data_IF_942666073867
#
_entry.id   IF_942666073867
#
_cell.length_a   1.000
_cell.length_b   1.000
_cell.length_c   1.000
_cell.angle_alpha   90.00
_cell.angle_beta   90.00
_cell.angle_gamma   90.00
#
_symmetry.space_group_name_H-M   'P 1'
#
loop_
_entity.id
_entity.type
_entity.pdbx_description
1 polymer ?
#
# COMPACT_ATOMS: atom_id res chain seq x y z
N UNK A 1 66.31 -28.09 12.74
CA UNK A 1 65.44 -28.37 12.96
C UNK A 1 64.32 -28.00 12.12
N UNK A 2 63.81 -28.66 11.05
CA UNK A 2 63.09 -29.75 10.47
C UNK A 2 61.37 -29.69 11.41
N UNK A 3 60.53 -29.22 10.18
CA UNK A 3 59.06 -29.24 10.21
C UNK A 3 58.11 -30.42 10.86
N UNK A 4 57.11 -30.32 11.02
CA UNK A 4 56.46 -30.72 11.81
C UNK A 4 54.75 -30.72 11.33
N UNK A 5 53.99 -30.86 10.29
CA UNK A 5 52.49 -30.86 10.18
C UNK A 5 51.95 -32.48 10.69
N UNK A 6 51.11 -32.05 11.67
CA UNK A 6 49.87 -33.35 11.60
C UNK A 6 48.45 -32.07 11.59
N UNK A 7 47.60 -32.19 10.17
CA UNK A 7 46.39 -32.04 10.39
C UNK A 7 45.44 -33.47 11.42
N UNK A 8 44.56 -32.94 11.87
CA UNK A 8 43.41 -33.94 12.16
C UNK A 8 42.03 -33.25 12.98
N UNK A 9 40.93 -33.51 11.66
CA UNK A 9 39.33 -32.97 11.71
C UNK A 9 38.94 -34.00 12.67
N UNK A 10 37.84 -33.41 13.80
CA UNK A 10 36.79 -33.93 14.41
C UNK A 10 35.59 -33.73 13.59
N UNK A 11 35.03 -34.87 13.35
CA UNK A 11 33.35 -35.04 12.78
C UNK A 11 32.59 -34.68 14.07
N UNK A 12 31.41 -34.23 13.90
CA UNK A 12 30.57 -34.82 15.15
C UNK A 12 29.70 -34.43 13.92
N UNK A 13 28.71 -35.82 13.81
CA UNK A 13 27.17 -36.07 13.27
C UNK A 13 26.33 -35.82 14.76
N UNK A 14 25.29 -35.43 14.47
CA UNK A 14 24.07 -35.37 15.19
C UNK A 14 22.61 -35.77 13.93
N UNK A 15 22.48 -37.10 14.08
CA UNK A 15 21.24 -37.26 13.69
C UNK A 15 20.49 -37.11 14.49
N UNK A 16 19.15 -36.56 14.09
CA UNK A 16 18.00 -36.25 14.92
C UNK A 16 16.97 -36.80 14.39
N UNK A 17 16.42 -38.11 14.59
CA UNK A 17 14.90 -38.55 14.02
C UNK A 17 14.07 -37.74 13.98
N UNK A 18 13.44 -38.00 12.66
CA UNK A 18 12.05 -37.44 12.68
C UNK A 18 10.67 -38.69 11.81
N UNK A 19 9.95 -38.63 13.43
CA UNK A 19 9.10 -39.46 13.00
C UNK A 19 7.69 -39.00 11.48
N UNK A 20 7.37 -40.67 10.75
CA UNK A 20 7.20 -40.20 9.74
C UNK A 20 5.82 -40.28 10.48
N UNK A 21 4.79 -39.67 10.28
CA UNK A 21 3.02 -39.51 10.98
C UNK A 21 2.37 -39.75 9.53
N UNK A 22 1.53 -41.00 9.20
CA UNK A 22 0.73 -41.08 8.61
C UNK A 22 -0.54 -40.50 7.92
N UNK A 23 -0.77 -39.98 6.48
CA UNK A 23 -1.86 -40.55 5.93
C UNK A 23 -3.43 -39.64 6.26
N UNK A 24 -3.13 -38.67 5.27
CA UNK A 24 -3.91 -37.93 5.32
C UNK A 24 -4.99 -38.20 3.96
N UNK A 25 -6.25 -38.61 4.38
CA UNK A 25 -6.88 -39.18 3.04
C UNK A 25 -7.78 -37.34 2.14
N UNK A 26 -7.47 -37.34 1.10
CA UNK A 26 -7.97 -36.03 0.65
C UNK A 26 -9.36 -36.47 -0.28
N UNK A 27 -10.09 -36.15 0.98
CA UNK A 27 -11.65 -36.05 0.31
C UNK A 27 -12.30 -34.83 -0.61
N UNK A 28 -12.20 -35.27 -2.04
CA UNK A 28 -12.36 -34.55 -2.81
C UNK A 28 -14.00 -34.16 -2.75
N UNK A 29 -14.20 -32.63 -2.57
CA UNK A 29 -15.69 -32.18 -2.48
C UNK A 29 -15.74 -31.48 -3.77
N UNK A 30 -17.09 -31.92 -4.40
CA UNK A 30 -17.46 -31.34 -5.67
C UNK A 30 -18.08 -30.26 -5.58
N UNK A 31 -17.65 -29.34 -6.55
CA UNK A 31 -17.98 -27.74 -6.55
C UNK A 31 -19.07 -27.92 -7.23
N UNK A 32 -20.35 -27.57 -6.66
CA UNK A 32 -21.69 -27.34 -7.31
C UNK A 32 -21.75 -26.46 -8.15
N UNK A 33 -21.88 -26.37 -9.53
CA UNK A 33 -22.30 -25.24 -10.83
C UNK A 33 -23.09 -24.51 -10.35
N UNK A 34 -23.33 -22.67 -9.79
CA UNK A 34 -23.51 -21.78 -9.64
C UNK A 34 -24.44 -21.17 -11.31
N UNK A 35 -25.35 -21.06 -11.43
CA UNK A 35 -25.63 -20.24 -12.89
C UNK A 35 -25.13 -19.01 -12.89
N UNK A 36 -25.14 -18.65 -14.39
CA UNK A 36 -25.03 -17.39 -14.42
C UNK A 36 -25.78 -16.46 -14.44
N UNK A 37 -26.18 -15.41 -13.74
CA UNK A 37 -26.81 -14.21 -13.35
C UNK A 37 -27.07 -13.35 -14.27
N UNK A 38 -28.83 -13.24 -15.20
CA UNK A 38 -29.37 -12.61 -16.09
C UNK A 38 -28.86 -10.82 -15.58
N UNK A 39 -28.40 -10.36 -16.30
CA UNK A 39 -28.59 -9.10 -16.01
C UNK A 39 -29.56 -7.90 -16.79
N UNK A 40 -30.67 -7.95 -16.37
CA UNK A 40 -31.74 -7.22 -17.05
C UNK A 40 -31.37 -6.07 -17.15
N UNK A 41 -31.07 -5.69 -18.49
CA UNK A 41 -31.37 -3.97 -18.82
C UNK A 41 -32.54 -3.45 -18.98
N UNK A 42 -32.83 -2.58 -17.89
CA UNK A 42 -33.90 -1.33 -17.85
C UNK A 42 -33.29 -0.18 -18.51
N UNK A 43 -33.86 -0.21 -19.50
CA UNK A 43 -34.02 1.56 -20.40
C UNK A 43 -34.73 2.35 -19.91
N UNK A 44 -34.53 3.26 -19.15
CA UNK A 44 -35.73 3.96 -18.68
C UNK A 44 -35.45 5.31 -19.88
N UNK A 45 -36.89 5.77 -20.13
CA UNK A 45 -36.95 6.87 -20.77
C UNK A 45 -36.85 8.41 -20.47
N UNK A 46 -36.05 8.76 -21.55
CA UNK A 46 -36.36 10.49 -21.39
C UNK A 46 -38.00 10.78 -21.36
N UNK A 47 -38.20 12.52 -20.66
CA UNK A 47 -39.31 13.15 -20.69
C UNK A 47 -38.99 14.20 -20.55
N UNK A 48 -39.21 15.45 -21.82
CA UNK A 48 -38.85 16.22 -21.66
C UNK A 48 -40.05 16.98 -21.17
N UNK A 49 -40.01 17.97 -19.96
CA UNK A 49 -41.29 19.42 -19.87
C UNK A 49 -40.59 20.80 -20.09
N UNK A 50 -40.95 21.60 -20.98
CA UNK A 50 -40.99 22.94 -21.08
C UNK A 50 -42.17 23.41 -20.19
N UNK A 51 -41.78 24.58 -19.41
CA UNK A 51 -42.63 25.58 -19.49
C UNK A 51 -42.05 27.14 -19.89
N UNK A 52 -43.04 27.82 -20.05
CA UNK A 52 -42.64 29.53 -20.58
C UNK A 52 -43.40 29.82 -19.52
N UNK A 53 -42.41 31.23 -19.20
CA UNK A 53 -43.07 32.65 -18.61
C UNK A 53 -42.18 33.75 -18.83
N UNK A 54 -42.01 34.24 -19.14
CA UNK A 54 -42.20 35.56 -19.47
C UNK A 54 -42.07 36.52 -18.22
N UNK A 55 -42.03 37.70 -17.74
CA UNK A 55 -41.28 38.84 -18.76
C UNK A 55 -41.01 40.21 -17.34
N UNK A 56 -40.53 41.12 -17.62
CA UNK A 56 -40.16 42.85 -17.88
C UNK A 56 -39.27 43.30 -16.58
N UNK A 57 -38.67 44.40 -16.30
CA UNK A 57 -38.32 45.36 -17.67
C UNK A 57 -37.18 46.20 -17.24
N UNK A 58 -36.15 46.90 -17.18
CA UNK A 58 -35.65 48.25 -17.15
C UNK A 58 -34.46 48.06 -17.07
N UNK A 59 -33.36 48.82 -18.34
CA UNK A 59 -32.99 50.04 -18.28
C UNK A 59 -32.07 50.31 -17.51
N UNK A 60 -30.74 51.14 -18.35
CA UNK A 60 -29.97 50.92 -19.57
C UNK A 60 -28.57 51.60 -18.81
N UNK A 61 -27.36 51.77 -19.58
CA UNK A 61 -26.25 51.24 -19.29
C UNK A 61 -24.96 51.83 -19.32
N UNK A 62 -23.52 51.60 -19.31
CA UNK A 62 -22.20 51.50 -18.97
C UNK A 62 -21.47 52.18 -18.31
N UNK A 63 -19.85 52.35 -18.45
CA UNK A 63 -19.05 51.68 -19.15
C UNK A 63 -18.14 51.18 -18.07
N UNK A 64 -16.98 50.31 -19.31
CA UNK A 64 -16.02 49.09 -19.46
C UNK A 64 -15.05 49.51 -18.38
N UNK A 65 -14.12 48.45 -18.35
CA UNK A 65 -12.94 47.66 -18.06
C UNK A 65 -12.65 48.10 -16.32
N UNK A 66 -12.45 46.58 -16.11
CA UNK A 66 -11.40 45.59 -16.03
C UNK A 66 -11.68 44.58 -15.49
N UNK A 67 -11.74 43.09 -16.48
CA UNK A 67 -11.31 41.92 -16.50
C UNK A 67 -10.36 41.22 -15.33
N UNK A 68 -10.23 41.34 -14.03
CA UNK A 68 -9.75 40.40 -13.36
C UNK A 68 -10.07 39.50 -13.39
N UNK A 69 -9.32 38.27 -14.18
CA UNK A 69 -9.24 36.56 -14.18
C UNK A 69 -9.33 36.20 -12.76
N UNK A 70 -10.04 35.64 -12.41
CA UNK A 70 -10.18 35.02 -11.28
C UNK A 70 -8.62 34.25 -11.18
N UNK A 71 -8.00 34.18 -9.81
CA UNK A 71 -6.97 33.71 -9.68
C UNK A 71 -6.71 32.38 -9.89
N UNK A 72 -6.47 31.49 -11.33
CA UNK A 72 -6.40 29.75 -11.15
C UNK A 72 -5.23 29.63 -9.67
N UNK A 73 -6.51 29.03 -9.13
CA UNK A 73 -5.72 28.26 -7.89
C UNK A 73 -5.04 27.29 -8.19
N UNK A 74 -3.37 27.72 -8.31
CA UNK A 74 -2.39 26.66 -8.42
C UNK A 74 -2.65 25.06 -7.72
N UNK A 75 -3.35 24.67 -8.63
CA UNK A 75 -3.09 23.45 -8.48
C UNK A 75 -1.65 22.89 -8.85
N UNK A 76 -0.95 22.77 -8.61
CA UNK A 76 0.43 22.41 -9.19
C UNK A 76 0.72 20.68 -8.19
N UNK A 77 -0.71 19.98 -8.98
CA UNK A 77 -0.51 18.56 -9.21
C UNK A 77 0.57 18.28 -9.02
N UNK A 78 0.91 16.53 -8.52
CA UNK A 78 1.84 15.99 -8.27
C UNK A 78 1.46 15.32 -9.95
N UNK A 79 0.41 15.46 -10.95
CA UNK A 79 -0.20 14.89 -12.14
C UNK A 79 0.62 15.23 -13.07
N UNK A 80 1.66 16.41 -12.96
CA UNK A 80 2.84 17.04 -14.40
C UNK A 80 3.40 15.84 -14.48
N UNK A 81 3.84 15.14 -13.33
CA UNK A 81 5.41 14.31 -14.19
C UNK A 81 4.88 13.21 -13.88
N UNK A 82 6.91 12.76 -15.34
CA UNK A 82 5.89 11.37 -15.80
C UNK A 82 5.57 10.08 -15.00
N UNK A 83 4.80 9.41 -15.03
CA UNK A 83 4.80 8.32 -14.04
C UNK A 83 6.12 7.27 -13.89
N UNK A 84 6.40 7.19 -12.96
CA UNK A 84 7.46 5.85 -12.81
C UNK A 84 7.07 4.48 -13.20
N UNK A 85 7.67 3.46 -13.40
CA UNK A 85 7.35 2.22 -13.46
C UNK A 85 7.53 1.29 -12.71
N UNK A 86 7.17 -0.08 -12.37
CA UNK A 86 7.37 -0.99 -11.86
C UNK A 86 6.76 -2.15 -12.21
N UNK A 87 7.73 -3.62 -12.34
CA UNK A 87 7.24 -4.45 -13.14
C UNK A 87 6.40 -4.54 -14.79
N UNK A 88 6.92 -3.19 -14.78
CA UNK A 88 5.58 -2.83 -16.17
C UNK A 88 4.91 -1.97 -15.94
N UNK A 89 4.44 -1.92 -14.60
CA UNK A 89 3.19 -1.07 -14.65
C UNK A 89 3.86 0.41 -14.34
N UNK A 90 2.95 1.06 -14.69
CA UNK A 90 3.25 2.70 -14.53
C UNK A 90 2.38 3.00 -13.60
N UNK A 91 2.73 3.69 -12.90
CA UNK A 91 2.25 4.55 -11.90
C UNK A 91 0.70 5.38 -11.93
N UNK A 92 -0.44 4.78 -11.15
CA UNK A 92 -1.68 5.75 -11.59
C UNK A 92 -1.95 6.82 -10.07
N UNK A 93 -1.17 7.85 -10.30
CA UNK A 93 -1.37 8.66 -9.26
C UNK A 93 -2.93 9.34 -9.23
N UNK A 94 -3.81 9.20 -10.04
CA UNK A 94 -5.29 9.00 -9.18
C UNK A 94 -5.33 8.06 -7.96
N UNK A 95 -4.74 7.41 -7.73
CA UNK A 95 -4.80 6.44 -6.67
C UNK A 95 -3.60 6.62 -5.15
N UNK A 96 -2.51 7.96 -5.76
CA UNK A 96 -1.66 8.23 -4.96
C UNK A 96 -0.42 7.56 -5.06
N UNK A 97 -0.60 6.71 -6.28
CA UNK A 97 0.74 5.41 -6.13
C UNK A 97 1.84 5.79 -6.76
N UNK A 98 2.72 5.56 -5.59
CA UNK A 98 4.12 6.35 -5.64
C UNK A 98 5.11 4.94 -5.52
N UNK A 99 6.13 5.04 -6.64
CA UNK A 99 6.85 3.66 -6.07
C UNK A 99 8.12 3.94 -5.59
N UNK A 100 8.76 3.31 -4.61
CA UNK A 100 10.25 3.37 -3.94
C UNK A 100 10.99 3.74 -5.15
N UNK A 101 12.65 4.71 -4.89
CA UNK A 101 13.84 4.33 -6.11
C UNK A 101 14.12 2.73 -5.38
N UNK A 102 15.17 2.63 -6.26
CA UNK A 102 15.95 1.26 -5.94
C UNK A 102 16.54 1.19 -4.38
N UNK A 103 17.33 2.60 -4.78
CA UNK A 103 18.11 2.39 -2.97
C UNK A 103 17.07 2.37 -1.53
N UNK A 104 16.38 2.99 -1.83
CA UNK A 104 14.96 2.77 -0.67
C UNK A 104 14.40 1.83 -0.96
N UNK A 105 13.79 1.20 -1.68
CA UNK A 105 13.57 -0.46 -1.51
C UNK A 105 14.12 -1.19 -1.15
N UNK A 106 15.73 -1.03 -1.39
CA UNK A 106 16.78 -2.37 -0.81
C UNK A 106 16.89 -1.92 0.40
N UNK A 107 16.69 -0.94 0.79
CA UNK A 107 17.09 -0.23 2.26
C UNK A 107 16.18 -0.71 3.08
N UNK A 108 14.52 -0.67 2.95
CA UNK A 108 13.14 -0.93 3.30
C UNK A 108 13.61 -2.37 3.54
N UNK A 109 13.85 -3.14 2.47
CA UNK A 109 13.67 -4.76 2.32
C UNK A 109 14.75 -5.32 3.32
N UNK A 110 16.31 -4.78 3.84
CA UNK A 110 16.92 -5.09 4.46
C UNK A 110 15.98 -5.21 6.21
N UNK A 111 14.79 -4.69 6.28
CA UNK A 111 13.75 -4.70 7.68
C UNK A 111 13.16 -5.36 7.30
N UNK A 112 12.49 -5.98 5.89
CA UNK A 112 11.41 -6.94 5.47
C UNK A 112 12.01 -7.94 5.78
N UNK A 113 13.16 -8.48 5.53
CA UNK A 113 13.64 -9.36 5.52
C UNK A 113 14.11 -9.96 6.99
N UNK A 114 13.81 -9.81 8.09
CA UNK A 114 13.78 -9.81 9.15
C UNK A 114 12.50 -10.53 9.74
N UNK A 115 11.74 -10.93 9.33
CA UNK A 115 10.62 -11.44 9.02
C UNK A 115 10.34 -12.16 8.36
N UNK A 116 9.69 -13.09 8.95
CA UNK A 116 9.04 -14.72 7.98
C UNK A 116 8.14 -14.16 7.22
N UNK A 117 7.16 -13.72 7.67
CA UNK A 117 6.01 -13.27 7.67
C UNK A 117 5.58 -11.98 6.97
N UNK A 118 6.07 -11.41 6.04
CA UNK A 118 5.53 -9.47 6.30
C UNK A 118 4.54 -9.27 5.61
N UNK A 119 3.33 -8.91 6.09
CA UNK A 119 1.90 -7.86 5.33
C UNK A 119 2.60 -6.66 4.84
N UNK A 120 2.65 -6.78 3.43
CA UNK A 120 3.01 -5.45 2.43
C UNK A 120 1.88 -4.90 2.52
N UNK A 121 0.84 -3.68 2.95
CA UNK A 121 0.00 -2.87 2.56
C UNK A 121 -0.39 -1.68 1.74
N UNK A 122 -0.26 -2.09 0.90
CA UNK A 122 -0.63 -0.49 -0.39
C UNK A 122 1.07 -0.79 -0.39
N UNK A 123 1.63 -1.65 -0.40
CA UNK A 123 3.52 -1.25 -1.18
C UNK A 123 4.01 -2.55 -2.06
N UNK A 124 3.70 -1.96 -3.21
CA UNK A 124 3.88 -2.86 -4.13
C UNK A 124 5.45 -3.02 -4.55
N UNK A 125 5.86 -2.01 -4.28
CA UNK A 125 7.82 -1.70 -4.60
C UNK A 125 8.43 -2.68 -4.11
N UNK A 126 8.33 -3.10 -2.44
CA UNK A 126 8.49 -4.58 -1.58
C UNK A 126 7.92 -5.19 -2.27
N UNK A 127 6.35 -5.32 -2.19
CA UNK A 127 6.35 -6.82 -2.95
C UNK A 127 6.64 -8.03 -4.33
N UNK A 128 6.91 -6.71 -4.73
CA UNK A 128 8.19 -7.20 -6.39
C UNK A 128 9.13 -7.53 -5.94
N UNK A 129 9.65 -6.80 -4.93
CA UNK A 129 11.31 -7.07 -4.63
C UNK A 129 11.46 -8.98 -3.69
N UNK A 130 9.78 -8.95 -3.37
CA UNK A 130 9.67 -10.15 -2.34
C UNK A 130 9.60 -11.26 -3.31
N UNK A 131 8.51 -11.15 -4.35
CA UNK A 131 8.83 -12.11 -5.19
C UNK A 131 9.71 -12.43 -5.98
N UNK A 132 10.55 -11.40 -6.43
CA UNK A 132 12.58 -11.70 -6.75
C UNK A 132 12.68 -12.58 -6.02
N UNK A 133 13.20 -12.29 -4.64
CA UNK A 133 13.60 -12.95 -3.92
C UNK A 133 12.85 -14.01 -3.63
N UNK A 134 12.09 -14.58 -3.82
CA UNK A 134 11.13 -16.02 -3.12
C UNK A 134 11.08 -15.95 -1.51
N UNK A 135 10.76 -14.47 -0.80
CA UNK A 135 10.03 -14.43 0.18
C UNK A 135 9.14 -14.95 0.43
N UNK A 136 8.38 -15.73 1.35
CA UNK A 136 7.08 -15.39 1.70
C UNK A 136 6.40 -14.03 1.84
N UNK A 137 5.33 -13.79 1.27
CA UNK A 137 4.48 -12.04 1.77
C UNK A 137 3.44 -12.28 1.40
N UNK A 138 2.55 -11.26 1.99
CA UNK A 138 1.39 -10.95 1.54
C UNK A 138 1.14 -9.45 1.45
N UNK A 139 0.74 -9.73 -0.12
CA UNK A 139 0.20 -7.91 -0.59
C UNK A 139 -0.81 -7.90 -0.50
N UNK A 140 -1.64 -6.59 0.41
CA UNK A 140 -2.52 -5.90 0.08
C UNK A 140 -2.53 -4.89 -0.50
N UNK A 141 -3.41 -4.28 -2.16
CA UNK A 141 -3.66 -3.53 -2.42
C UNK A 141 -4.79 -3.50 -3.45
N UNK A 142 -4.75 -2.40 -3.90
CA UNK A 142 -6.19 -1.82 -4.70
C UNK A 142 -6.06 -2.34 -5.84
N UNK A 143 -4.83 -2.45 -6.68
CA UNK A 143 -4.06 -1.95 -7.82
C UNK A 143 -4.60 -3.61 -8.32
N UNK A 144 -5.40 -3.96 -9.02
CA UNK A 144 -5.21 -5.48 -9.54
C UNK A 144 -4.09 -5.23 -10.69
N UNK A 145 -3.61 -4.58 -11.28
CA UNK A 145 -2.54 -4.77 -11.97
C UNK A 145 -1.34 -5.89 -11.37
N UNK A 146 -1.23 -6.01 -10.03
CA UNK A 146 -0.29 -6.90 -9.16
C UNK A 146 -0.75 -8.04 -8.83
N UNK A 147 -1.67 -8.65 -9.70
CA UNK A 147 -2.72 -9.75 -9.83
C UNK A 147 -1.68 -11.04 -10.19
N UNK A 148 -0.72 -10.74 -10.97
CA UNK A 148 0.36 -11.40 -11.09
C UNK A 148 1.70 -12.03 -9.99
N UNK A 149 1.66 -11.09 -8.57
CA UNK A 149 2.43 -11.51 -7.74
C UNK A 149 1.64 -12.64 -7.22
N UNK A 150 2.50 -13.78 -6.58
CA UNK A 150 2.01 -14.51 -5.65
C UNK A 150 1.64 -14.86 -4.33
N UNK A 151 1.57 -13.49 -3.78
CA UNK A 151 1.27 -13.05 -2.40
C UNK A 151 0.18 -12.13 -3.33
N UNK A 152 -0.36 -11.31 -4.07
CA UNK A 152 -0.99 -10.80 -3.45
C UNK A 152 -3.12 -10.76 -3.84
N UNK A 153 -3.41 -10.01 -2.60
CA UNK A 153 -4.95 -10.00 -3.03
C UNK A 153 -5.15 -8.41 -2.78
N UNK A 154 -6.48 -8.38 -3.84
CA UNK A 154 -7.69 -7.09 -3.48
C UNK A 154 -8.03 -6.75 -2.18
N UNK A 155 -7.76 -5.25 -1.98
CA UNK A 155 -7.70 -5.06 -0.46
C UNK A 155 -8.39 -3.33 -1.04
N UNK A 156 -8.92 -3.03 0.34
CA UNK A 156 -9.41 -1.49 -0.12
C UNK A 156 -9.22 -1.34 1.44
N UNK A 157 -8.50 -0.03 2.07
CA UNK A 157 -8.23 0.92 3.13
C UNK A 157 -9.65 1.58 3.71
N UNK A 158 -10.96 1.40 3.05
CA UNK A 158 -11.67 1.83 3.32
C UNK A 158 -13.03 0.92 3.69
N UNK A 159 -12.54 -0.36 3.22
CA UNK A 159 -13.66 -1.68 3.41
C UNK A 159 -12.44 -2.94 3.87
N UNK A 160 -11.98 -2.62 5.12
CA UNK A 160 -10.86 -3.12 5.58
C UNK A 160 -11.81 -4.53 5.84
N UNK A 161 -11.41 -5.74 6.21
CA UNK A 161 -11.64 -6.68 6.69
C UNK A 161 -10.42 -7.95 7.23
N UNK A 162 -11.19 -8.47 8.75
CA UNK A 162 -10.30 -9.13 9.07
C UNK A 162 -9.07 -10.69 8.75
N UNK A 163 -8.44 -10.70 8.66
CA UNK A 163 -6.89 -11.57 7.95
C UNK A 163 -7.06 -12.57 8.84
N UNK A 164 -7.58 -14.14 8.91
CA UNK A 164 -7.64 -14.91 9.54
C UNK A 164 -6.40 -16.33 8.61
N UNK A 165 -5.94 -15.95 7.56
CA UNK A 165 -5.83 -17.24 7.14
C UNK A 165 -4.19 -17.12 6.89
N UNK A 166 -3.55 -15.82 6.93
CA UNK A 166 -2.34 -15.54 6.96
C UNK A 166 -1.86 -14.89 8.33
N UNK A 167 -0.55 -15.35 9.28
CA UNK A 167 -0.34 -15.22 10.19
C UNK A 167 0.66 -14.23 10.34
N UNK A 168 0.53 -12.72 9.87
CA UNK A 168 1.64 -12.21 9.53
C UNK A 168 2.54 -11.67 10.87
N UNK A 169 4.03 -11.29 11.06
CA UNK A 169 4.33 -11.07 12.11
C UNK A 169 5.26 -9.83 11.25
N UNK A 170 4.92 -9.10 10.90
CA UNK A 170 5.07 -7.46 11.09
C UNK A 170 4.17 -6.83 9.57
N UNK A 171 3.93 -5.68 9.50
CA UNK A 171 3.60 -4.94 8.66
C UNK A 171 4.00 -3.83 8.33
N UNK A 172 4.19 -3.63 6.85
CA UNK A 172 4.86 -2.26 5.94
C UNK A 172 3.77 -1.49 5.31
N UNK A 173 3.29 -0.75 5.83
CA UNK A 173 2.29 0.64 4.73
C UNK A 173 3.21 1.40 3.82
N UNK A 174 2.49 1.62 2.91
CA UNK A 174 2.58 3.18 2.41
C UNK A 174 1.24 3.32 1.58
N UNK A 175 0.45 4.12 2.54
CA UNK A 175 -0.75 4.28 2.43
C UNK A 175 -0.82 5.72 1.59
N UNK A 176 -1.91 6.06 0.70
CA UNK A 176 -1.94 7.30 0.03
C UNK A 176 -2.56 8.60 0.88
N UNK A 177 -1.48 9.38 0.57
CA UNK A 177 -1.56 10.61 1.71
C UNK A 177 -2.54 11.60 1.67
N UNK A 178 -3.38 11.54 0.74
CA UNK A 178 -4.10 13.07 0.58
C UNK A 178 -5.89 12.61 0.69
N UNK A 179 -6.36 11.08 0.09
CA UNK A 179 -7.90 10.76 0.50
C UNK A 179 -7.75 9.98 1.38
N UNK A 180 -7.00 9.37 2.19
CA UNK A 180 -6.66 8.73 3.72
C UNK A 180 -6.14 9.30 4.81
N UNK A 181 -7.00 9.32 5.66
CA UNK A 181 -6.45 10.05 7.06
C UNK A 181 -6.09 8.92 7.91
N UNK A 182 -4.83 9.50 8.71
CA UNK A 182 -4.33 8.27 10.06
C UNK A 182 -5.22 7.72 10.36
N UNK A 183 -6.65 8.32 11.29
CA UNK A 183 -7.04 7.59 11.77
C UNK A 183 -8.02 6.21 11.01
N UNK A 184 -8.09 6.39 9.83
CA UNK A 184 -8.67 5.59 8.76
C UNK A 184 -8.15 4.46 8.82
N UNK A 185 -6.65 4.82 8.34
CA UNK A 185 -5.48 3.74 8.22
C UNK A 185 -5.73 2.75 9.43
N UNK A 186 -5.42 3.78 11.03
CA UNK A 186 -5.33 3.21 12.22
C UNK A 186 -6.82 2.25 12.41
N UNK A 187 -7.73 2.50 12.13
CA UNK A 187 -9.21 1.90 12.25
C UNK A 187 -8.71 0.55 11.12
N UNK A 188 -8.38 0.70 10.14
CA UNK A 188 -7.71 -0.72 8.98
C UNK A 188 -6.88 -1.46 10.03
N UNK A 189 -5.88 -0.62 10.54
CA UNK A 189 -4.68 -2.29 11.34
C UNK A 189 -5.44 -2.62 11.81
N UNK A 190 -6.35 -1.63 12.74
CA UNK A 190 -7.06 -2.56 14.04
C UNK A 190 -7.94 -3.66 13.83
N UNK A 191 -8.94 -3.80 12.67
CA UNK A 191 -9.35 -4.58 12.37
C UNK A 191 -8.92 -5.87 11.56
N UNK A 192 -7.72 -5.43 11.04
CA UNK A 192 -7.20 -6.66 10.27
C UNK A 192 -6.03 -7.24 11.20
N UNK A 193 -6.51 -7.16 12.50
CA UNK A 193 -5.38 -7.52 13.42
C UNK A 193 -3.92 -7.45 14.08
N UNK A 194 -3.77 -6.40 13.27
CA UNK A 194 -2.39 -5.42 13.04
C UNK A 194 -1.47 -5.05 14.02
N UNK A 195 -2.29 -4.71 15.16
CA UNK A 195 -2.36 -3.54 16.80
C UNK A 195 -1.34 -4.74 17.41
N UNK A 196 -0.51 -6.01 17.05
CA UNK A 196 -0.01 -6.47 18.05
C UNK A 196 1.44 -7.22 17.18
N UNK A 197 1.59 -6.60 16.10
CA UNK A 197 2.91 -6.87 15.49
C UNK A 197 3.87 -5.50 15.00
N UNK A 198 4.93 -5.72 15.13
CA UNK A 198 6.27 -4.09 14.46
C UNK A 198 5.06 -3.62 13.35
N UNK A 199 5.05 -2.65 13.40
CA UNK A 199 4.94 -1.62 12.23
C UNK A 199 5.49 -0.56 11.45
N UNK A 200 5.10 -0.51 10.43
CA UNK A 200 6.79 0.05 9.69
C UNK A 200 5.94 1.13 8.33
N UNK A 201 5.50 2.28 8.76
CA UNK A 201 4.63 3.26 7.91
C UNK A 201 5.51 4.53 6.99
N UNK A 202 5.53 4.17 5.69
CA UNK A 202 5.99 5.07 4.82
C UNK A 202 5.32 6.69 4.79
N UNK A 203 5.26 8.03 5.87
CA UNK A 203 4.58 8.66 5.63
C UNK A 203 5.59 9.84 5.27
N UNK A 204 4.23 11.17 4.81
CA UNK A 204 4.36 12.25 5.06
C UNK A 204 4.68 13.32 6.58
N UNK A 205 5.89 13.24 6.47
CA UNK A 205 6.39 13.87 7.86
C UNK A 205 5.70 15.45 8.27
N UNK A 206 4.54 16.26 7.19
CA UNK A 206 4.48 17.41 7.30
C UNK A 206 3.14 17.16 7.93
N UNK A 207 2.61 15.87 8.06
CA UNK A 207 1.53 15.31 8.87
C UNK A 207 1.98 14.50 10.07
N UNK A 208 2.99 14.54 10.46
CA UNK A 208 3.54 13.51 11.09
C UNK A 208 2.74 13.34 12.65
N UNK A 209 2.32 14.47 13.29
CA UNK A 209 1.59 14.45 14.50
C UNK A 209 0.54 14.00 14.33
N UNK A 210 -0.45 13.97 13.22
CA UNK A 210 -1.58 13.34 13.39
C UNK A 210 -1.47 11.88 12.73
N UNK A 211 -0.42 11.57 12.40
CA UNK A 211 0.05 9.86 12.19
C UNK A 211 0.20 9.38 13.64
N UNK A 212 1.12 9.98 14.35
CA UNK A 212 1.56 9.51 15.53
C UNK A 212 0.97 9.54 16.66
N UNK A 213 -0.06 10.45 16.75
CA UNK A 213 -1.15 10.35 17.76
C UNK A 213 -2.49 9.11 17.31
N UNK A 214 -2.78 8.73 15.40
CA UNK A 214 -3.59 7.61 14.96
C UNK A 214 -2.81 6.53 15.52
N UNK A 215 -1.65 6.32 15.31
CA UNK A 215 -1.00 4.68 15.33
C UNK A 215 -0.55 4.36 16.98
N UNK A 216 -0.22 5.57 17.68
CA UNK A 216 0.13 5.46 18.61
C UNK A 216 -0.63 5.21 19.81
N UNK A 217 -2.10 5.23 19.22
CA UNK A 217 -3.43 4.53 19.71
C UNK A 217 -4.26 3.60 20.08
N UNK A 218 -3.29 2.61 18.94
CA UNK A 218 -2.94 1.25 18.77
C UNK A 218 -2.43 0.53 20.38
N UNK A 219 -2.79 -0.85 20.25
CA UNK A 219 -1.94 -1.51 21.45
C UNK A 219 -1.07 -1.93 20.89
N UNK A 220 0.16 -1.32 19.88
CA UNK A 220 1.31 -1.42 19.78
C UNK A 220 2.22 -0.73 19.98
N UNK A 221 3.56 -1.33 19.68
CA UNK A 221 4.93 -0.18 20.21
C UNK A 221 4.58 1.50 19.97
N UNK A 222 5.03 2.43 20.28
CA UNK A 222 5.09 3.74 19.98
C UNK A 222 6.06 3.33 18.75
N UNK A 223 4.95 4.40 17.54
CA UNK A 223 5.91 5.12 16.49
C UNK A 223 6.58 6.14 16.86
N UNK A 224 8.06 6.04 15.96
CA UNK A 224 8.90 7.06 15.85
C UNK A 224 9.48 6.97 14.26
N UNK A 225 9.85 8.20 14.70
CA UNK A 225 10.37 8.88 12.92
C UNK A 225 12.14 7.90 12.62
N UNK A 226 12.21 7.39 11.76
CA UNK A 226 13.63 6.57 11.36
C UNK A 226 14.75 7.43 10.47
N UNK A 227 14.19 7.15 9.50
CA UNK A 227 14.94 7.93 7.93
C UNK A 227 14.11 8.23 6.88
N UNK A 228 14.64 9.14 6.03
CA UNK A 228 13.90 9.80 4.50
C UNK A 228 13.72 8.15 3.80
N UNK A 229 12.90 8.56 2.93
CA UNK A 229 12.31 7.74 1.69
C UNK A 229 12.75 8.68 0.56
N UNK A 230 13.07 7.77 -0.37
CA UNK A 230 12.91 8.30 -1.62
C UNK A 230 11.92 7.39 -2.25
N UNK A 231 10.73 7.98 -3.25
CA UNK A 231 9.48 7.67 -4.72
C UNK A 231 10.83 7.97 -5.85
N UNK A 232 10.37 7.22 -6.77
CA UNK A 232 10.96 7.52 -8.01
C UNK A 232 10.00 8.83 -8.79
N UNK A 233 10.94 9.68 -9.97
CA UNK A 233 10.37 10.37 -10.71
C UNK A 233 9.30 11.04 -10.11
N UNK A 234 8.15 10.12 -10.30
CA UNK A 234 6.64 10.66 -9.95
C UNK A 234 6.31 11.69 -8.78
N UNK A 235 7.45 11.74 -8.13
CA UNK A 235 6.90 12.83 -6.87
C UNK A 235 8.05 14.33 -6.57
N UNK A 236 7.37 14.94 -6.24
CA UNK A 236 8.07 16.48 -6.21
C UNK A 236 9.06 16.85 -5.21
N UNK A 237 10.47 17.51 -5.17
CA UNK A 237 11.70 17.18 -4.72
C UNK A 237 11.04 17.77 -3.16
N UNK A 238 10.36 18.92 -2.85
CA UNK A 238 9.66 19.19 -1.90
C UNK A 238 8.92 18.58 -1.50
N UNK A 239 8.03 17.37 -1.63
CA UNK A 239 7.13 16.21 -1.22
C UNK A 239 8.39 15.08 -0.91
N UNK A 240 9.47 14.86 -2.11
CA UNK A 240 10.36 13.85 -1.66
C UNK A 240 10.98 13.70 -0.28
N UNK A 241 11.24 15.17 -0.02
CA UNK A 241 12.38 15.78 1.50
C UNK A 241 10.93 15.73 2.84
N UNK A 242 10.03 15.21 2.29
CA UNK A 242 8.72 14.80 3.87
C UNK A 242 8.07 13.62 3.62
N UNK A 243 8.94 12.68 3.03
CA UNK A 243 8.48 11.62 3.07
C UNK A 243 9.69 10.49 3.94
N UNK A 244 8.93 9.91 5.07
CA UNK A 244 9.96 9.12 6.01
C UNK A 244 9.17 8.35 6.65
N UNK A 245 10.29 7.30 7.04
CA UNK A 245 9.92 5.72 7.40
C UNK A 245 9.48 6.47 9.20
N UNK A 246 8.53 5.58 9.60
CA UNK A 246 7.98 5.75 10.94
C UNK A 246 8.41 4.14 11.27
N UNK A 247 8.33 3.78 12.04
CA UNK A 247 8.93 2.26 13.16
C UNK A 247 8.42 2.05 14.67
N UNK A 248 8.81 1.17 15.41
CA UNK A 248 8.46 1.03 16.39
C UNK A 248 9.77 1.50 17.86
N UNK A 249 9.52 2.57 18.61
CA UNK A 249 10.08 2.91 19.23
C UNK A 249 11.43 1.86 19.73
N UNK A 250 12.84 2.18 19.87
CA UNK A 250 13.83 1.32 20.36
C UNK A 250 13.71 0.98 21.86
#
# INVERSE_FOLDING_TARGET
>A
MRMGHVLLAALFSIMVDVPVSRGFVFRETRVNHLRPFELHAKKKKKRNKASKGKQKAGVSPLPSSKTSSPAEAQVSSATQRKPATLAGISEDHRYEQFFYDEATTQQLYQLVDLYERPLLLCNPSLAVLAERKSKPYLLLDRDTRFDFLSGYRPFSLMEPYLITDFDFDAVFIDPPFANVTPEQVARCLRLMGADKVPLFVAYNARREDALLRAMNALNGPNLERKWSLRYREGVSLDTQDSIWLYGPAN
#
